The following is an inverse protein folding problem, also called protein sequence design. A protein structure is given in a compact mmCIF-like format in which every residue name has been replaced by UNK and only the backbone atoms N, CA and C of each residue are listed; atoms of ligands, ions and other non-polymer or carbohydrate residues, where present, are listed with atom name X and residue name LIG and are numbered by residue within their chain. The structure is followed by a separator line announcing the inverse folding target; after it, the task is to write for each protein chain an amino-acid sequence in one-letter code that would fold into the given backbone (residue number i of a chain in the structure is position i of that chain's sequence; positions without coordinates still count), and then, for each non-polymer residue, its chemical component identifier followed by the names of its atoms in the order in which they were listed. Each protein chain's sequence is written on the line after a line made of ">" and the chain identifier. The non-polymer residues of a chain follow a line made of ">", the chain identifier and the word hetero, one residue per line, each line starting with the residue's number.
data_IF_639190226130
#
_entry.id   IF_639190226130
#
_cell.length_a   1.000
_cell.length_b   1.000
_cell.length_c   1.000
_cell.angle_alpha   90.00
_cell.angle_beta   90.00
_cell.angle_gamma   90.00
#
_symmetry.space_group_name_H-M   'P 1'
#
loop_
_entity.id
_entity.type
_entity.pdbx_description
1 polymer ?
#
# COMPACT_ATOMS: atom_id res chain seq x y z
N UNK A 1 33.04 35.17 -54.33
CA UNK A 1 31.82 34.74 -54.68
C UNK A 1 31.04 34.50 -53.55
N UNK A 2 29.90 34.93 -53.37
CA UNK A 2 28.78 35.28 -52.52
C UNK A 2 27.66 34.04 -52.26
N UNK A 3 27.79 33.43 -51.26
CA UNK A 3 26.84 32.14 -50.70
C UNK A 3 25.51 32.86 -49.35
N UNK A 4 24.59 33.26 -49.92
CA UNK A 4 23.72 33.81 -49.12
C UNK A 4 23.79 32.58 -47.93
N UNK A 5 23.20 33.12 -46.61
CA UNK A 5 23.16 32.82 -45.57
C UNK A 5 21.71 32.25 -45.26
N UNK A 6 20.73 31.74 -46.05
CA UNK A 6 19.05 32.19 -45.48
C UNK A 6 18.87 31.62 -43.98
N UNK A 7 18.39 32.88 -43.44
CA UNK A 7 18.00 32.47 -41.92
C UNK A 7 16.85 32.29 -42.24
N UNK A 8 16.35 31.34 -41.75
CA UNK A 8 14.58 30.69 -41.49
C UNK A 8 14.31 31.14 -40.02
N UNK A 9 13.46 32.30 -39.66
CA UNK A 9 12.91 32.69 -38.25
C UNK A 9 11.73 32.12 -38.19
N UNK A 10 11.61 30.55 -37.47
CA UNK A 10 10.80 29.83 -37.40
C UNK A 10 10.25 30.62 -36.32
N UNK A 11 8.84 31.50 -35.95
CA UNK A 11 7.88 31.91 -35.20
C UNK A 11 6.82 30.83 -34.28
N UNK A 12 7.07 30.91 -33.08
CA UNK A 12 6.68 29.88 -32.53
C UNK A 12 5.26 30.82 -31.83
N UNK A 13 4.33 30.30 -32.83
CA UNK A 13 3.04 31.19 -32.00
C UNK A 13 2.40 30.31 -31.12
N UNK A 14 3.09 30.47 -29.80
CA UNK A 14 2.58 29.79 -28.50
C UNK A 14 0.74 30.18 -28.28
N UNK A 15 0.30 29.87 -28.70
CA UNK A 15 -1.36 30.08 -28.46
C UNK A 15 -1.11 29.38 -26.80
N UNK A 16 -1.11 30.48 -25.86
CA UNK A 16 -1.66 30.51 -24.54
C UNK A 16 -3.17 29.72 -24.96
N UNK A 17 -3.60 28.50 -24.51
CA UNK A 17 -4.91 28.62 -24.21
C UNK A 17 -5.20 28.77 -22.85
N UNK A 18 -5.87 29.88 -22.55
CA UNK A 18 -6.67 30.53 -21.16
C UNK A 18 -7.58 29.39 -20.99
N UNK A 19 -6.84 28.51 -20.17
CA UNK A 19 -7.69 27.19 -19.40
C UNK A 19 -8.25 28.04 -18.58
N UNK A 20 -9.92 28.94 -18.26
CA UNK A 20 -10.61 29.33 -17.46
C UNK A 20 -10.68 28.12 -16.62
N UNK A 21 -10.28 28.02 -15.32
CA UNK A 21 -10.27 26.75 -14.37
C UNK A 21 -11.84 27.87 -13.92
N UNK A 22 -12.94 27.32 -14.36
CA UNK A 22 -14.09 27.80 -13.47
C UNK A 22 -13.79 26.40 -12.32
N UNK A 23 -14.11 26.78 -11.28
CA UNK A 23 -14.18 26.17 -9.90
C UNK A 23 -14.88 24.76 -10.05
N UNK A 24 -14.32 23.81 -10.70
CA UNK A 24 -14.95 22.82 -11.27
C UNK A 24 -15.70 21.68 -9.63
N UNK A 25 -16.69 21.34 -9.92
CA UNK A 25 -16.57 20.83 -8.86
C UNK A 25 -16.30 19.14 -8.40
N UNK A 26 -15.47 19.19 -7.52
CA UNK A 26 -15.24 17.95 -7.15
C UNK A 26 -15.93 16.54 -7.08
N UNK A 27 -16.44 16.28 -7.93
CA UNK A 27 -17.50 14.87 -7.51
C UNK A 27 -16.74 13.88 -6.64
N UNK A 28 -17.44 12.73 -6.19
CA UNK A 28 -16.85 11.91 -5.52
C UNK A 28 -15.85 10.47 -5.99
N UNK A 29 -16.50 10.16 -7.15
CA UNK A 29 -15.55 9.45 -8.36
C UNK A 29 -14.49 9.83 -8.86
N UNK A 30 -14.03 11.01 -9.21
CA UNK A 30 -13.63 11.84 -9.25
C UNK A 30 -12.28 11.62 -8.42
N UNK A 31 -12.42 11.79 -6.89
CA UNK A 31 -11.52 12.29 -6.11
C UNK A 31 -11.14 10.64 -5.47
N UNK A 32 -12.08 9.58 -6.03
CA UNK A 32 -11.61 8.24 -5.57
C UNK A 32 -10.68 7.83 -6.76
N UNK A 33 -10.98 8.15 -7.99
CA UNK A 33 -9.82 7.76 -8.81
C UNK A 33 -8.56 8.13 -8.67
N UNK A 34 -8.58 9.85 -8.59
CA UNK A 34 -7.27 10.67 -8.45
C UNK A 34 -6.40 10.11 -7.11
N UNK A 35 -7.53 9.37 -6.17
CA UNK A 35 -6.68 9.11 -4.65
C UNK A 35 -5.99 7.58 -5.34
N UNK A 36 -6.70 6.91 -5.62
CA UNK A 36 -6.22 5.28 -6.21
C UNK A 36 -4.67 5.75 -7.27
N UNK A 37 -5.03 6.67 -8.30
CA UNK A 37 -3.59 6.93 -8.91
C UNK A 37 -2.83 7.64 -8.38
N UNK A 38 -2.82 8.80 -7.31
CA UNK A 38 -1.63 9.43 -6.54
C UNK A 38 -1.44 8.48 -5.03
N UNK A 39 -1.89 8.28 -4.31
CA UNK A 39 -1.76 7.92 -3.17
C UNK A 39 -0.83 6.82 -2.84
N UNK A 40 0.27 7.20 -2.58
CA UNK A 40 1.80 6.34 -2.25
C UNK A 40 1.36 5.06 -1.89
N UNK A 41 0.61 4.90 -0.83
CA UNK A 41 0.90 3.33 -0.37
C UNK A 41 0.40 2.32 -1.59
N UNK A 42 -1.03 2.70 -1.96
CA UNK A 42 -1.64 2.13 -3.11
C UNK A 42 -0.04 1.64 -4.01
N UNK A 43 0.57 2.95 -4.36
CA UNK A 43 1.48 2.56 -5.76
C UNK A 43 2.22 1.89 -5.10
N UNK A 44 2.75 1.95 -3.85
CA UNK A 44 3.88 1.20 -3.26
C UNK A 44 3.55 -0.51 -2.98
N UNK A 45 2.27 -0.92 -2.88
CA UNK A 45 1.81 -1.90 -2.54
C UNK A 45 1.93 -2.66 -4.21
N UNK A 46 1.12 -1.75 -5.25
CA UNK A 46 1.34 -2.86 -6.65
C UNK A 46 2.59 -3.12 -7.00
N UNK A 47 3.53 -1.80 -6.44
CA UNK A 47 5.16 -2.20 -6.66
C UNK A 47 5.67 -3.58 -6.08
N UNK A 48 5.36 -4.07 -4.88
CA UNK A 48 5.20 -5.17 -3.95
C UNK A 48 5.09 -6.08 -5.13
N UNK A 49 3.92 -5.98 -5.39
CA UNK A 49 2.89 -6.88 -5.95
C UNK A 49 3.86 -8.00 -7.48
N UNK A 50 4.39 -6.30 -8.14
CA UNK A 50 5.00 -6.49 -9.42
C UNK A 50 6.81 -7.38 -9.10
N UNK A 51 7.10 -7.22 -7.80
CA UNK A 51 8.32 -7.48 -7.06
C UNK A 51 8.11 -8.77 -7.39
N UNK A 52 6.93 -9.56 -6.54
CA UNK A 52 6.67 -10.98 -6.59
C UNK A 52 6.78 -11.83 -7.39
N UNK A 53 6.00 -10.91 -8.07
CA UNK A 53 5.73 -11.27 -9.61
C UNK A 53 7.19 -11.59 -10.41
N UNK A 54 8.25 -10.81 -10.40
CA UNK A 54 9.61 -10.87 -10.63
C UNK A 54 10.27 -12.50 -10.12
N UNK A 55 9.74 -12.23 -8.95
CA UNK A 55 10.10 -13.47 -7.68
C UNK A 55 9.99 -14.69 -8.66
N UNK A 56 8.60 -15.16 -9.08
CA UNK A 56 8.41 -16.06 -9.45
C UNK A 56 9.24 -16.88 -10.95
N UNK A 57 9.68 -15.49 -11.81
CA UNK A 57 10.46 -15.46 -12.91
C UNK A 57 11.81 -16.48 -12.08
N UNK A 58 12.26 -15.40 -11.46
CA UNK A 58 13.64 -15.99 -10.62
C UNK A 58 13.74 -17.21 -9.96
N UNK A 59 12.29 -17.83 -9.59
CA UNK A 59 12.36 -19.29 -9.00
C UNK A 59 12.45 -20.18 -10.10
N UNK A 60 11.73 -19.77 -11.17
CA UNK A 60 11.61 -20.72 -12.31
C UNK A 60 12.96 -21.12 -13.14
N UNK A 61 14.00 -19.74 -13.00
CA UNK A 61 15.46 -20.03 -13.59
C UNK A 61 16.01 -20.53 -12.90
N UNK A 62 15.99 -20.39 -11.46
CA UNK A 62 17.08 -21.35 -10.31
C UNK A 62 16.89 -22.88 -10.71
N UNK A 63 15.82 -23.15 -11.70
CA UNK A 63 15.81 -24.77 -12.11
C UNK A 63 17.10 -24.81 -13.05
N UNK A 64 17.42 -24.00 -13.65
CA UNK A 64 18.52 -24.11 -14.78
C UNK A 64 19.88 -24.19 -14.53
N UNK A 65 20.69 -25.18 -15.19
CA UNK A 65 21.79 -25.72 -15.11
C UNK A 65 22.57 -24.45 -14.64
N UNK A 66 23.32 -24.58 -13.55
CA UNK A 66 24.52 -23.83 -12.65
C UNK A 66 25.69 -23.61 -13.84
N UNK A 67 26.31 -23.19 -14.73
CA UNK A 67 27.35 -22.94 -15.59
C UNK A 67 28.20 -21.61 -14.79
N UNK A 68 29.49 -22.65 -14.52
CA UNK A 68 30.06 -21.20 -14.31
C UNK A 68 31.76 -21.42 -15.22
N UNK A 69 32.56 -20.33 -15.06
CA UNK A 69 34.20 -20.24 -15.92
C UNK A 69 34.60 -19.62 -14.47
N UNK A 70 35.64 -20.65 -14.49
CA UNK A 70 36.54 -19.88 -13.40
C UNK A 70 38.32 -20.25 -13.84
N UNK A 71 39.21 -19.07 -13.62
CA UNK A 71 40.20 -19.22 -14.17
C UNK A 71 41.19 -18.41 -12.64
N UNK A 72 42.31 -19.73 -12.76
CA UNK A 72 43.09 -19.22 -11.39
C UNK A 72 44.92 -19.05 -11.79
N UNK A 73 45.76 -18.35 -11.20
CA UNK A 73 47.14 -17.99 -11.73
C UNK A 73 47.54 -17.96 -10.71
N UNK A 74 48.78 -19.14 -10.75
CA UNK A 74 49.55 -19.19 -8.94
C UNK A 74 51.24 -18.88 -9.77
N UNK A 75 51.52 -18.49 -8.80
CA UNK A 75 53.10 -18.65 -8.61
C UNK A 75 53.62 -18.76 -7.44
N UNK A 76 54.68 -19.98 -7.42
CA UNK A 76 54.80 -21.31 -6.11
C UNK A 76 55.32 -22.15 -6.80
N UNK A 77 56.44 -23.15 -5.54
CA UNK A 77 57.34 -24.12 -4.90
C UNK A 77 56.02 -25.26 -5.63
N UNK A 78 56.69 -26.39 -6.07
CA UNK A 78 56.08 -27.98 -5.94
C UNK A 78 56.65 -28.98 -5.06
N UNK A 79 55.92 -28.94 -3.81
CA UNK A 79 56.97 -29.73 -2.97
C UNK A 79 55.91 -31.00 -1.98
N UNK A 80 55.89 -31.88 -3.02
CA UNK A 80 54.87 -33.04 -2.57
C UNK A 80 55.68 -33.84 -1.33
N UNK A 81 54.50 -33.75 -0.30
CA UNK A 81 54.86 -35.02 0.49
C UNK A 81 53.81 -36.09 1.09
N UNK A 82 54.68 -37.37 1.12
CA UNK A 82 53.21 -38.51 1.27
C UNK A 82 53.03 -38.51 2.90
N UNK A 83 52.03 -38.79 3.26
CA UNK A 83 51.18 -38.33 4.55
C UNK A 83 49.32 -38.23 4.31
N UNK A 84 49.19 -38.80 5.53
CA UNK A 84 47.50 -38.50 5.29
C UNK A 84 47.31 -36.65 5.52
N UNK A 85 46.35 -36.14 5.16
CA UNK A 85 45.75 -34.69 4.79
C UNK A 85 44.63 -34.70 4.66
N UNK A 86 43.97 -33.54 5.48
CA UNK A 86 42.54 -33.30 4.89
C UNK A 86 42.55 -31.76 4.85
N UNK A 87 42.29 -31.26 3.67
CA UNK A 87 42.44 -29.77 3.16
C UNK A 87 41.11 -29.17 4.42
N UNK A 88 40.92 -28.59 5.47
CA UNK A 88 40.21 -27.74 6.31
C UNK A 88 39.89 -26.91 5.68
N UNK A 89 38.42 -26.92 4.76
CA UNK A 89 37.57 -25.41 4.47
C UNK A 89 38.36 -24.51 3.25
N UNK A 90 39.44 -25.13 2.29
CA UNK A 90 40.34 -24.59 1.51
C UNK A 90 41.42 -23.91 1.96
N UNK A 91 41.72 -24.40 3.54
CA UNK A 91 43.08 -23.97 3.87
C UNK A 91 44.73 -24.52 3.36
N UNK A 92 44.31 -25.67 2.88
CA UNK A 92 45.55 -26.22 2.12
C UNK A 92 45.97 -25.71 0.93
N UNK A 93 47.13 -25.45 1.03
CA UNK A 93 47.99 -25.17 -0.60
C UNK A 93 47.39 -26.10 -1.48
N UNK A 94 47.26 -26.09 -2.53
CA UNK A 94 46.64 -26.98 -3.77
C UNK A 94 48.59 -27.30 -4.39
N UNK A 95 49.49 -26.53 -4.40
CA UNK A 95 50.49 -27.50 -4.60
C UNK A 95 50.56 -28.70 -4.69
N UNK A 96 50.52 -29.26 -5.93
CA UNK A 96 49.83 -30.34 -6.33
C UNK A 96 51.61 -30.97 -7.24
N UNK A 97 52.17 -31.83 -6.46
CA UNK A 97 53.32 -32.74 -7.45
C UNK A 97 53.85 -33.88 -6.52
N UNK A 98 54.53 -34.42 -6.76
CA UNK A 98 55.01 -36.01 -6.19
C UNK A 98 55.88 -35.09 -4.86
N UNK A 99 56.19 -36.51 -3.95
CA UNK A 99 56.62 -36.11 -3.47
C UNK A 99 58.66 -35.93 -4.07
N UNK A 100 59.45 -35.17 -2.89
CA UNK A 100 60.63 -34.71 -4.05
C UNK A 100 61.79 -35.21 -2.41
N UNK A 101 62.76 -35.98 -2.63
CA UNK A 101 63.48 -36.49 -2.18
C UNK A 101 63.46 -35.39 -0.54
N UNK A 102 64.04 -33.89 -1.49
CA UNK A 102 64.64 -32.99 -0.42
C UNK A 102 63.51 -31.55 -1.06
N UNK A 103 62.90 -30.92 0.18
CA UNK A 103 62.64 -29.29 -0.14
C UNK A 103 63.62 -28.58 -1.50
N UNK A 104 62.54 -27.89 -1.81
CA UNK A 104 63.07 -27.81 -3.09
C UNK A 104 62.39 -26.01 -3.17
N UNK A 105 63.08 -25.06 -3.34
CA UNK A 105 62.56 -23.52 -3.48
C UNK A 105 62.19 -23.28 -4.78
N UNK A 106 62.55 -23.85 -5.71
CA UNK A 106 62.08 -23.30 -7.04
C UNK A 106 60.66 -23.31 -7.36
N UNK A 107 60.42 -21.50 -8.12
CA UNK A 107 59.09 -21.46 -8.21
C UNK A 107 58.86 -21.05 -9.61
N UNK A 108 57.36 -21.51 -9.99
CA UNK A 108 57.11 -21.48 -11.47
C UNK A 108 55.68 -20.95 -11.86
N UNK A 109 55.03 -20.22 -12.34
CA UNK A 109 54.07 -20.05 -12.85
C UNK A 109 53.06 -21.53 -13.25
N UNK A 110 52.08 -21.43 -12.28
CA UNK A 110 50.73 -22.24 -12.55
C UNK A 110 49.02 -21.74 -13.20
N UNK A 111 48.82 -22.40 -13.79
CA UNK A 111 47.07 -22.27 -13.96
C UNK A 111 46.57 -23.05 -14.18
N UNK A 112 45.06 -22.78 -13.73
CA UNK A 112 44.06 -23.70 -13.94
C UNK A 112 42.65 -22.99 -14.87
N UNK A 113 42.33 -23.56 -15.42
CA UNK A 113 41.00 -22.61 -16.13
C UNK A 113 39.68 -23.82 -15.90
N UNK A 114 38.59 -23.79 -15.69
CA UNK A 114 37.87 -24.24 -15.50
C UNK A 114 36.49 -23.63 -16.50
N UNK A 115 35.73 -24.98 -17.38
CA UNK A 115 34.52 -24.64 -17.29
C UNK A 115 33.66 -25.69 -16.18
N UNK A 116 32.65 -25.65 -15.54
CA UNK A 116 31.97 -26.32 -14.75
C UNK A 116 30.59 -25.69 -14.75
N UNK A 117 29.88 -27.02 -14.97
CA UNK A 117 27.94 -27.05 -14.94
C UNK A 117 27.78 -27.76 -13.54
N UNK A 118 26.56 -27.49 -13.24
CA UNK A 118 26.14 -28.50 -11.61
C UNK A 118 24.65 -27.92 -12.21
N UNK A 119 23.72 -28.85 -11.82
CA UNK A 119 22.75 -29.14 -12.16
C UNK A 119 21.37 -30.01 -11.14
N UNK A 120 20.78 -29.88 -10.20
CA UNK A 120 20.33 -30.36 -9.49
C UNK A 120 19.01 -30.87 -10.58
N UNK A 121 18.98 -31.89 -11.29
CA UNK A 121 18.15 -32.15 -11.90
C UNK A 121 16.42 -32.89 -10.94
N UNK A 122 16.80 -33.50 -10.38
CA UNK A 122 16.15 -34.16 -9.72
C UNK A 122 16.13 -34.24 -8.05
N UNK A 123 14.62 -33.23 -7.46
CA UNK A 123 14.92 -33.05 -6.57
C UNK A 123 13.48 -33.42 -5.32
N UNK A 124 12.84 -34.01 -5.90
CA UNK A 124 11.67 -34.82 -5.18
C UNK A 124 10.80 -33.92 -5.07
N UNK A 125 10.66 -32.49 -5.91
CA UNK A 125 9.51 -31.83 -6.28
C UNK A 125 10.24 -30.31 -5.37
N UNK A 126 11.48 -30.45 -4.55
CA UNK A 126 11.47 -29.47 -3.66
C UNK A 126 12.15 -28.38 -4.40
N UNK A 127 12.33 -28.23 -5.82
CA UNK A 127 12.03 -26.77 -6.71
C UNK A 127 10.99 -26.53 -7.10
N UNK A 128 10.19 -27.68 -7.56
CA UNK A 128 8.65 -27.11 -7.90
C UNK A 128 7.69 -26.52 -6.80
N UNK A 129 8.03 -27.18 -5.20
CA UNK A 129 7.55 -26.22 -4.58
C UNK A 129 7.96 -25.01 -3.57
N UNK A 130 9.47 -24.68 -4.25
CA UNK A 130 9.59 -23.24 -4.19
C UNK A 130 9.09 -22.21 -5.19
N UNK A 131 8.64 -23.22 -6.44
CA UNK A 131 7.90 -22.01 -7.14
C UNK A 131 6.54 -21.56 -6.23
N UNK A 132 5.86 -23.15 -6.28
CA UNK A 132 4.25 -22.76 -5.60
C UNK A 132 4.82 -21.93 -4.49
N UNK A 133 5.67 -21.57 -3.85
CA UNK A 133 5.83 -20.80 -2.67
C UNK A 133 5.73 -19.04 -2.95
N UNK A 134 6.69 -18.88 -4.33
CA UNK A 134 7.00 -17.73 -5.01
C UNK A 134 5.64 -17.49 -5.44
N UNK A 135 4.64 -18.58 -5.90
CA UNK A 135 3.56 -18.10 -6.65
C UNK A 135 2.38 -17.56 -5.54
N UNK A 136 2.06 -18.28 -4.34
CA UNK A 136 1.77 -17.90 -3.31
C UNK A 136 1.55 -16.44 -2.33
N UNK A 137 2.70 -16.34 -2.92
CA UNK A 137 3.18 -15.07 -2.16
C UNK A 137 3.04 -13.70 -2.67
N UNK A 138 3.26 -14.35 -4.16
CA UNK A 138 2.67 -13.56 -5.15
C UNK A 138 0.94 -13.39 -5.25
N UNK A 139 0.55 -14.34 -5.00
CA UNK A 139 -1.19 -13.80 -4.96
C UNK A 139 -1.70 -13.22 -3.76
N UNK A 140 -0.66 -13.52 -2.43
CA UNK A 140 -1.01 -12.70 -1.06
C UNK A 140 -0.80 -11.01 -1.65
N UNK A 141 0.50 -10.79 -1.97
CA UNK A 141 1.07 -9.45 -2.08
C UNK A 141 0.14 -8.97 -3.36
N UNK A 142 -0.54 -9.53 -4.71
CA UNK A 142 -1.79 -8.87 -5.51
C UNK A 142 -2.98 -8.98 -4.60
N UNK A 143 -3.52 -9.12 -3.72
CA UNK A 143 -4.40 -9.44 -2.65
C UNK A 143 -4.01 -8.16 -1.51
N UNK A 144 -2.92 -8.41 -1.18
CA UNK A 144 -2.60 -6.76 -0.28
C UNK A 144 -3.10 -5.64 -1.05
N UNK A 145 -2.69 -5.66 -2.14
CA UNK A 145 -2.58 -4.69 -3.12
C UNK A 145 -4.29 -3.79 -3.62
N UNK A 146 -4.94 -5.30 -3.64
CA UNK A 146 -6.27 -4.99 -3.90
C UNK A 146 -6.93 -4.47 -2.59
N UNK A 147 -6.77 -5.34 -1.38
CA UNK A 147 -7.44 -4.86 -0.26
C UNK A 147 -7.17 -3.36 -0.25
N UNK A 148 -5.49 -3.02 -0.33
CA UNK A 148 -5.31 -1.63 0.00
C UNK A 148 -5.89 -0.40 -1.04
N UNK A 149 -6.55 -0.83 -2.00
CA UNK A 149 -7.28 -0.28 -3.11
C UNK A 149 -8.62 0.29 -2.43
N UNK A 150 -9.14 -1.16 -1.66
CA UNK A 150 -10.58 -0.94 -1.89
C UNK A 150 -10.88 -0.17 -0.28
N UNK A 151 -9.52 -0.61 1.01
CA UNK A 151 -9.41 0.31 1.55
C UNK A 151 -9.31 2.27 1.39
N UNK A 152 -8.28 2.33 0.24
CA UNK A 152 -8.35 4.11 -0.25
C UNK A 152 -9.80 4.55 -0.72
N UNK A 153 -10.53 4.12 -1.21
CA UNK A 153 -11.63 4.01 -2.02
C UNK A 153 -12.94 4.40 -0.90
N UNK A 154 -12.45 3.41 0.07
CA UNK A 154 -13.93 3.45 1.45
C UNK A 154 -13.10 4.82 2.26
N UNK A 155 -11.36 5.14 2.62
CA UNK A 155 -10.79 6.28 3.44
C UNK A 155 -11.45 7.49 2.85
N UNK A 156 -11.26 7.79 1.20
CA UNK A 156 -11.32 9.10 0.65
C UNK A 156 -13.03 9.25 0.48
N UNK A 157 -13.69 8.24 0.05
CA UNK A 157 -15.14 8.71 0.06
C UNK A 157 -15.76 8.69 1.89
N UNK A 158 -15.34 8.84 2.86
CA UNK A 158 -15.93 9.05 3.80
C UNK A 158 -15.09 10.33 4.51
N UNK A 159 -13.85 10.41 3.81
CA UNK A 159 -13.33 11.90 4.06
C UNK A 159 -14.07 13.26 3.17
N UNK A 160 -14.71 12.53 1.92
CA UNK A 160 -15.47 13.54 1.00
C UNK A 160 -16.99 14.13 1.48
N UNK A 161 -17.34 12.68 2.49
CA UNK A 161 -18.77 12.95 2.96
C UNK A 161 -18.52 13.94 4.37
N UNK A 162 -17.20 14.05 4.62
CA UNK A 162 -16.75 14.94 6.08
C UNK A 162 -16.59 16.47 5.59
N UNK A 163 -16.32 16.56 4.33
CA UNK A 163 -15.64 17.30 4.00
C UNK A 163 -17.39 18.18 3.34
N UNK A 164 -18.05 17.15 2.65
CA UNK A 164 -19.23 17.90 2.33
C UNK A 164 -20.28 18.47 3.80
N UNK A 165 -20.15 17.61 4.94
CA UNK A 165 -20.99 17.44 5.97
C UNK A 165 -20.78 19.30 6.62
N UNK A 166 -18.91 19.63 6.52
CA UNK A 166 -18.47 20.47 6.81
C UNK A 166 -18.62 21.86 5.71
N UNK A 167 -19.12 21.90 4.58
CA UNK A 167 -19.12 23.12 4.10
C UNK A 167 -20.82 23.11 3.54
N UNK A 168 -22.10 22.22 4.74
CA UNK A 168 -22.78 22.50 4.77
C UNK A 168 -23.14 23.14 6.51
N UNK A 169 -22.41 22.79 7.35
CA UNK A 169 -22.12 23.47 8.10
C UNK A 169 -21.95 25.03 8.23
N UNK A 170 -20.89 25.28 7.29
CA UNK A 170 -20.29 26.54 6.94
C UNK A 170 -21.56 27.41 6.74
N UNK A 171 -22.12 27.03 5.70
CA UNK A 171 -23.36 27.48 4.81
C UNK A 171 -24.52 27.83 5.64
N UNK A 172 -24.61 26.80 6.80
CA UNK A 172 -25.93 27.20 7.86
C UNK A 172 -25.57 28.00 8.62
N UNK A 173 -24.06 27.89 9.26
CA UNK A 173 -23.71 29.23 9.81
C UNK A 173 -23.79 30.56 8.94
N UNK A 174 -23.46 31.01 8.02
CA UNK A 174 -23.20 32.16 7.58
C UNK A 174 -24.99 32.61 7.04
N UNK A 175 -25.86 31.86 7.04
CA UNK A 175 -27.32 32.14 7.22
C UNK A 175 -27.34 32.49 8.88
N UNK A 176 -26.96 31.49 9.52
CA UNK A 176 -27.18 32.14 10.67
C UNK A 176 -26.42 33.38 11.45
N UNK A 177 -25.45 33.96 10.76
CA UNK A 177 -25.16 34.83 10.89
C UNK A 177 -25.71 36.23 10.00
N UNK A 178 -26.46 36.00 9.32
CA UNK A 178 -26.92 36.59 8.62
C UNK A 178 -28.30 37.04 9.10
N UNK A 179 -29.15 35.80 9.74
CA UNK A 179 -30.55 36.46 11.21
C UNK A 179 -29.72 37.28 11.90
N UNK A 180 -28.79 37.00 12.77
CA UNK A 180 -28.33 37.52 13.48
C UNK A 180 -27.82 39.18 13.08
N UNK A 181 -27.79 39.19 12.39
CA UNK A 181 -27.65 40.72 11.63
C UNK A 181 -28.74 41.56 11.42
N UNK A 182 -29.36 40.84 11.15
CA UNK A 182 -30.92 41.15 10.69
C UNK A 182 -31.62 42.05 11.97
N UNK A 183 -31.50 40.60 12.87
CA UNK A 183 -32.07 41.11 14.56
C UNK A 183 -31.38 42.33 15.00
N UNK A 184 -29.95 42.15 15.36
CA UNK A 184 -29.60 43.26 15.79
C UNK A 184 -29.47 44.48 15.47
N UNK A 185 -29.97 44.91 13.93
CA UNK A 185 -30.46 46.04 13.00
C UNK A 185 -31.57 46.54 13.68
N UNK A 186 -32.96 45.60 13.46
CA UNK A 186 -33.85 45.97 14.44
C UNK A 186 -34.17 46.43 15.79
N UNK A 187 -33.01 45.69 16.77
CA UNK A 187 -32.79 45.90 17.74
C UNK A 187 -32.27 47.25 18.17
N UNK A 188 -31.32 47.53 17.56
CA UNK A 188 -30.46 48.91 17.54
C UNK A 188 -31.69 49.72 17.66
N UNK A 189 -32.38 49.97 16.59
CA UNK A 189 -33.21 51.15 15.66
C UNK A 189 -34.24 51.35 17.05
N UNK A 190 -34.97 50.12 17.30
CA UNK A 190 -35.87 49.87 18.61
C UNK A 190 -35.47 50.69 19.98
N UNK A 191 -33.94 50.44 20.45
CA UNK A 191 -33.56 50.88 21.21
C UNK A 191 -32.71 52.55 21.49
N UNK A 192 -33.08 52.79 20.27
CA UNK A 192 -32.18 54.36 19.57
C UNK A 192 -33.56 55.31 19.52
N UNK A 193 -34.77 54.47 19.42
CA UNK A 193 -36.18 54.93 19.54
C UNK A 193 -36.90 55.04 20.77
N UNK A 194 -36.53 54.59 22.22
CA UNK A 194 -37.10 54.39 22.96
C UNK A 194 -37.85 53.56 23.33
N UNK A 195 -37.98 52.57 22.38
CA UNK A 195 -39.29 51.13 22.14
C UNK A 195 -38.56 50.17 23.04
N UNK A 196 -37.52 49.90 23.20
CA UNK A 196 -36.93 48.63 24.35
C UNK A 196 -35.88 49.31 25.27
N UNK A 197 -35.36 48.43 25.96
CA UNK A 197 -34.09 48.94 27.04
C UNK A 197 -32.95 48.62 25.99
N UNK A 198 -32.22 49.38 26.59
CA UNK A 198 -30.90 49.50 26.33
C UNK A 198 -29.90 48.12 25.86
N UNK A 199 -30.12 47.70 26.96
CA UNK A 199 -29.43 45.92 27.37
C UNK A 199 -30.15 44.96 26.34
N UNK A 200 -30.72 45.33 25.84
CA UNK A 200 -31.30 44.46 24.57
C UNK A 200 -30.55 44.66 23.54
N UNK A 201 -30.28 45.75 22.89
CA UNK A 201 -29.49 46.04 22.28
C UNK A 201 -28.27 45.64 22.37
N UNK A 202 -27.66 45.50 23.21
CA UNK A 202 -26.48 44.68 23.78
C UNK A 202 -26.42 43.24 24.19
N UNK A 203 -27.53 42.54 24.15
CA UNK A 203 -27.41 41.13 23.75
C UNK A 203 -27.30 40.89 22.09
N UNK A 204 -28.45 41.31 21.58
CA UNK A 204 -28.61 41.48 19.78
C UNK A 204 -26.70 41.69 19.43
N UNK A 205 -25.93 42.73 19.58
CA UNK A 205 -24.68 42.50 19.76
C UNK A 205 -23.71 41.84 20.02
N UNK A 206 -24.19 40.73 21.57
CA UNK A 206 -23.44 39.47 21.49
C UNK A 206 -24.05 38.69 20.64
N UNK A 207 -25.05 38.21 20.61
CA UNK A 207 -25.80 37.35 19.43
C UNK A 207 -24.82 37.65 17.91
N UNK A 208 -24.64 39.03 17.19
CA UNK A 208 -24.13 38.59 16.23
C UNK A 208 -22.55 38.42 16.37
N UNK A 209 -21.86 38.27 17.41
CA UNK A 209 -20.30 38.06 18.22
C UNK A 209 -20.14 36.49 18.13
N UNK A 210 -21.46 36.22 18.63
CA UNK A 210 -21.25 34.84 18.83
C UNK A 210 -21.80 33.87 17.75
N UNK A 211 -22.64 33.98 16.44
CA UNK A 211 -22.59 33.52 15.69
C UNK A 211 -21.30 34.21 14.21
N UNK A 212 -20.57 35.11 14.42
CA UNK A 212 -19.63 35.03 14.18
C UNK A 212 -18.40 34.08 14.40
N UNK A 213 -18.32 33.69 15.85
CA UNK A 213 -17.40 33.22 16.07
C UNK A 213 -17.41 31.87 15.45
N UNK A 214 -18.71 31.29 15.62
CA UNK A 214 -19.42 29.84 15.21
C UNK A 214 -18.75 29.72 13.70
N UNK A 215 -19.60 30.79 12.47
CA UNK A 215 -18.73 30.29 11.66
C UNK A 215 -17.49 30.44 11.16
N UNK A 216 -16.64 31.21 12.20
CA UNK A 216 -15.34 31.31 11.55
C UNK A 216 -14.75 29.54 12.35
N UNK A 217 -15.05 28.92 13.51
CA UNK A 217 -14.89 27.38 13.47
C UNK A 217 -16.15 26.46 12.76
N UNK A 218 -16.51 27.10 12.08
CA UNK A 218 -17.40 25.94 11.10
C UNK A 218 -16.22 26.19 9.82
N UNK A 219 -15.84 27.20 9.45
CA UNK A 219 -14.36 27.43 9.02
C UNK A 219 -13.31 26.68 8.91
N UNK A 220 -12.91 26.87 9.95
CA UNK A 220 -11.60 25.74 10.36
C UNK A 220 -11.78 24.43 10.33
N UNK A 221 -13.37 23.74 10.37
CA UNK A 221 -13.75 22.38 10.88
C UNK A 221 -13.41 22.29 8.96
N UNK A 222 -13.91 22.96 8.14
CA UNK A 222 -14.30 22.49 6.47
C UNK A 222 -12.58 22.59 6.33
N UNK A 223 -11.61 23.41 6.29
CA UNK A 223 -10.65 23.69 5.91
C UNK A 223 -9.52 22.23 6.40
N UNK A 224 -9.99 22.12 7.78
CA UNK A 224 -9.47 20.42 8.15
C UNK A 224 -9.76 19.77 7.44
N UNK A 225 -11.11 19.53 6.94
CA UNK A 225 -11.05 18.36 5.84
C UNK A 225 -11.30 18.38 4.90
N UNK A 226 -11.06 19.50 4.06
CA UNK A 226 -10.50 19.80 3.12
C UNK A 226 -8.85 19.63 2.90
N UNK A 227 -8.38 19.59 3.48
CA UNK A 227 -6.65 19.05 3.70
C UNK A 227 -6.94 17.88 4.03
N UNK A 228 -7.32 17.20 4.61
CA UNK A 228 -7.46 15.39 4.96
C UNK A 228 -8.10 15.13 3.62
N UNK A 229 -8.48 15.17 2.96
CA UNK A 229 -9.30 14.88 1.53
C UNK A 229 -8.00 15.29 0.50
N UNK A 230 -7.51 15.83 0.71
CA UNK A 230 -6.23 16.66 -0.25
C UNK A 230 -5.13 15.65 -0.05
N UNK A 231 -4.56 15.34 1.21
CA UNK A 231 -3.72 13.74 2.08
C UNK A 231 -4.21 13.00 1.55
N UNK A 232 -5.35 12.05 1.64
CA UNK A 232 -5.52 11.52 0.93
C UNK A 232 -5.88 10.99 -0.19
N UNK A 233 -6.19 12.30 -1.31
CA UNK A 233 -6.29 12.27 -2.56
C UNK A 233 -4.60 11.85 -3.23
N UNK A 234 -3.77 11.90 -2.45
CA UNK A 234 -2.25 12.23 -3.03
C UNK A 234 -1.93 13.41 -3.73
N UNK A 235 -2.70 14.63 -3.65
CA UNK A 235 -2.58 16.12 -3.69
C UNK A 235 -2.26 17.39 -2.84
N UNK A 236 -1.62 18.18 -3.38
CA UNK A 236 -1.53 19.23 -2.55
C UNK A 236 -2.47 20.52 -2.62
N UNK A 237 -3.47 20.57 -3.20
CA UNK A 237 -4.76 21.41 -3.30
C UNK A 237 -5.51 20.80 -1.96
N UNK A 238 -6.05 22.11 -1.42
CA UNK A 238 -6.78 22.29 -0.16
C UNK A 238 -8.11 23.12 -0.21
N UNK A 239 -8.51 23.50 -1.74
CA UNK A 239 -9.53 24.05 -1.76
C UNK A 239 -10.72 23.40 -3.01
N UNK A 240 -11.40 22.53 -2.18
CA UNK A 240 -12.29 22.00 -2.74
C UNK A 240 -13.72 22.51 -2.48
N UNK A 241 -14.35 22.69 -4.01
CA UNK A 241 -15.91 22.32 -3.95
C UNK A 241 -16.24 21.22 -4.38
N UNK A 242 -17.06 20.83 -3.26
CA UNK A 242 -17.60 19.35 -3.41
C UNK A 242 -19.34 19.49 -3.78
N UNK A 243 -19.98 18.42 -4.81
CA UNK A 243 -21.52 18.58 -4.78
C UNK A 243 -21.76 18.00 -3.72
N UNK A 244 -22.68 18.86 -3.62
CA UNK A 244 -24.37 19.03 -2.24
C UNK A 244 -25.40 18.31 -2.63
N UNK A 245 -25.61 18.04 -3.80
CA UNK A 245 -27.26 18.03 -4.11
C UNK A 245 -27.53 16.43 -3.95
N UNK A 246 -26.33 15.35 -3.65
CA UNK A 246 -26.42 14.22 -3.78
C UNK A 246 -26.87 13.60 -2.26
N UNK A 247 -26.71 13.88 -1.22
CA UNK A 247 -27.11 13.22 0.10
C UNK A 247 -28.48 13.83 0.24
N UNK A 248 -29.08 15.12 -0.65
CA UNK A 248 -30.31 15.17 -0.12
C UNK A 248 -31.14 13.95 -0.54
N UNK A 249 -31.02 13.18 -0.90
CA UNK A 249 -31.75 11.95 -1.06
C UNK A 249 -31.75 10.72 -0.76
N UNK A 250 -33.06 10.22 -0.50
CA UNK A 250 -32.06 8.53 0.27
C UNK A 250 -31.81 7.72 -0.90
N UNK A 251 -30.85 6.77 -0.58
CA UNK A 251 -30.22 5.81 -1.52
C UNK A 251 -31.37 4.66 -1.75
N UNK A 252 -31.54 4.28 -3.44
CA UNK A 252 -32.97 3.55 -3.57
C UNK A 252 -32.47 1.70 -2.98
N UNK A 253 -31.13 1.34 -2.61
CA UNK A 253 -30.96 0.27 -2.89
C UNK A 253 -30.35 -0.46 -1.33
N UNK A 254 -30.73 0.11 -0.51
CA UNK A 254 -30.36 0.15 0.78
C UNK A 254 -30.20 -1.29 1.53
N UNK A 255 -30.70 -2.11 1.25
CA UNK A 255 -31.39 -3.47 2.25
C UNK A 255 -31.28 -4.74 1.28
N UNK A 256 -30.75 -5.28 0.55
CA UNK A 256 -30.80 -6.28 -0.21
C UNK A 256 -30.01 -7.25 0.09
N UNK A 257 -28.62 -6.83 0.36
CA UNK A 257 -27.37 -7.95 0.45
C UNK A 257 -26.93 -7.90 2.52
N UNK A 258 -27.30 -8.91 2.94
CA UNK A 258 -27.06 -9.28 4.23
C UNK A 258 -25.81 -10.27 4.48
N UNK A 259 -25.18 -10.41 3.45
CA UNK A 259 -24.18 -11.51 3.53
C UNK A 259 -22.67 -11.09 2.95
N UNK A 260 -21.70 -11.52 4.04
CA UNK A 260 -20.42 -11.16 3.16
C UNK A 260 -19.78 -11.94 2.17
N UNK A 261 -19.37 -11.06 1.24
CA UNK A 261 -18.95 -12.15 0.23
C UNK A 261 -17.70 -12.64 0.22
N UNK A 262 -17.34 -13.84 -0.10
CA UNK A 262 -16.35 -14.69 -0.08
C UNK A 262 -15.12 -13.90 -0.65
N UNK A 263 -15.56 -13.03 -1.47
CA UNK A 263 -14.88 -12.07 -2.26
C UNK A 263 -14.04 -11.08 -1.32
N UNK A 264 -14.61 -10.98 -0.34
CA UNK A 264 -14.49 -9.54 0.43
C UNK A 264 -12.75 -9.36 0.82
N UNK A 265 -12.52 -8.36 -0.30
CA UNK A 265 -10.88 -8.45 -0.35
C UNK A 265 -9.63 -8.51 0.84
N UNK A 266 -10.58 -7.91 2.15
CA UNK A 266 -9.79 -7.92 3.33
C UNK A 266 -9.49 -9.48 3.78
N UNK A 267 -10.59 -10.25 3.69
CA UNK A 267 -10.48 -11.73 4.12
C UNK A 267 -9.71 -12.29 2.72
N UNK A 268 -9.78 -12.20 1.51
CA UNK A 268 -8.69 -12.79 0.64
C UNK A 268 -6.99 -12.63 0.87
N UNK A 269 -7.20 -11.40 1.36
CA UNK A 269 -5.67 -11.35 1.83
C UNK A 269 -5.53 -12.15 2.97
N UNK A 270 -6.14 -12.18 3.86
CA UNK A 270 -5.60 -13.03 5.06
C UNK A 270 -5.91 -14.73 5.07
N UNK A 271 -6.68 -14.87 3.89
CA UNK A 271 -6.57 -16.39 3.06
C UNK A 271 -5.81 -16.81 2.45
N UNK A 272 -4.79 -15.89 1.61
CA UNK A 272 -3.63 -15.86 0.79
C UNK A 272 -2.43 -15.94 2.19
N UNK A 273 -2.68 -15.28 3.47
CA UNK A 273 -1.51 -15.27 4.35
C UNK A 273 -1.16 -16.76 4.55
N UNK A 274 -2.13 -17.57 4.36
CA UNK A 274 -2.39 -18.86 4.79
C UNK A 274 -2.03 -19.87 3.97
N UNK A 275 -2.27 -19.62 2.85
CA UNK A 275 -1.78 -20.61 1.91
C UNK A 275 -0.86 -20.34 1.19
N UNK A 276 0.21 -19.43 1.88
CA UNK A 276 1.56 -19.00 1.55
C UNK A 276 2.31 -19.68 2.33
N UNK A 277 1.89 -19.96 3.78
CA UNK A 277 2.46 -20.63 4.76
C UNK A 277 2.55 -22.26 4.95
N UNK A 278 1.31 -22.61 4.36
CA UNK A 278 0.85 -24.05 4.05
C UNK A 278 1.94 -24.64 2.77
N UNK A 279 2.26 -23.63 1.59
CA UNK A 279 3.38 -23.70 0.76
C UNK A 279 4.41 -23.85 1.07
N UNK A 280 5.01 -23.00 2.13
CA UNK A 280 6.11 -23.12 3.08
C UNK A 280 6.73 -24.47 3.68
N UNK A 281 5.07 -24.96 4.33
CA UNK A 281 5.15 -25.94 4.90
C UNK A 281 5.27 -27.38 4.31
N UNK A 282 4.79 -27.03 2.99
CA UNK A 282 4.94 -28.11 2.12
C UNK A 282 6.63 -28.22 1.49
N UNK A 283 6.73 -26.95 1.40
CA UNK A 283 8.40 -26.74 0.92
C UNK A 283 9.53 -27.54 1.86
N UNK A 284 9.41 -27.08 2.69
CA UNK A 284 9.69 -27.59 4.25
C UNK A 284 10.35 -29.35 4.62
N UNK A 285 8.85 -30.14 4.08
CA UNK A 285 8.67 -31.14 3.98
C UNK A 285 9.44 -32.04 3.06
N UNK A 286 9.63 -30.99 1.98
CA UNK A 286 10.52 -31.84 0.64
C UNK A 286 12.18 -31.50 0.57
N UNK A 287 12.53 -30.81 2.23
CA UNK A 287 14.28 -30.97 2.47
C UNK A 287 14.54 -32.13 3.12
N UNK A 288 13.60 -33.11 3.59
CA UNK A 288 13.96 -34.74 3.95
C UNK A 288 14.93 -35.45 2.87
N UNK A 289 14.23 -35.06 1.47
CA UNK A 289 14.87 -36.05 0.46
C UNK A 289 16.15 -35.64 -0.36
N UNK A 290 16.85 -36.43 -0.96
CA UNK A 290 18.25 -36.30 -1.43
C UNK A 290 18.12 -35.55 -2.51
N UNK A 291 19.55 -35.20 -3.41
CA UNK A 291 19.06 -34.09 -4.28
C UNK A 291 20.11 -35.54 -5.60
N UNK A 292 19.50 -35.32 -6.75
CA UNK A 292 20.03 -36.16 -7.78
C UNK A 292 21.18 -34.65 -8.68
N UNK A 293 21.95 -34.59 -8.75
CA UNK A 293 22.76 -33.50 -9.73
C UNK A 293 23.55 -34.29 -10.60
N UNK A 294 23.69 -33.47 -11.68
CA UNK A 294 24.19 -33.95 -13.15
C UNK A 294 25.38 -32.71 -12.86
N UNK A 295 26.48 -32.92 -13.25
CA UNK A 295 27.81 -32.34 -13.48
C UNK A 295 28.48 -32.56 -14.42
N UNK A 296 29.61 -31.49 -15.01
CA UNK A 296 30.54 -31.77 -16.08
C UNK A 296 31.26 -30.93 -15.52
N UNK A 297 32.94 -31.35 -15.29
CA UNK A 297 33.98 -30.21 -15.46
C UNK A 297 34.77 -30.61 -17.22
N UNK A 298 35.28 -29.30 -17.20
CA UNK A 298 35.97 -29.31 -18.54
C UNK A 298 37.61 -28.32 -17.93
N UNK A 299 38.55 -28.61 -17.99
CA UNK A 299 40.11 -28.53 -17.75
C UNK A 299 40.68 -28.44 -18.16
N UNK A 300 41.44 -26.70 -18.19
CA UNK A 300 42.59 -26.58 -18.77
C UNK A 300 43.44 -26.34 -17.51
N UNK A 301 45.25 -26.87 -18.07
CA UNK A 301 46.38 -26.75 -17.02
C UNK A 301 47.12 -25.97 -17.67
N UNK A 302 47.88 -25.10 -17.22
CA UNK A 302 49.67 -24.61 -17.76
C UNK A 302 50.06 -24.93 -16.43
N UNK A 303 51.58 -25.13 -16.50
CA UNK A 303 52.44 -25.11 -15.37
C UNK A 303 53.82 -25.02 -15.88
N UNK A 304 54.77 -24.27 -15.36
CA UNK A 304 56.08 -23.90 -15.66
C UNK A 304 56.67 -24.98 -15.53
N UNK A 305 56.39 -26.42 -14.52
CA UNK A 305 57.36 -27.42 -13.75
C UNK A 305 56.87 -28.74 -15.16
N UNK A 306 58.05 -29.08 -15.81
CA UNK A 306 58.07 -30.13 -16.77
C UNK A 306 57.63 -31.39 -15.93
N UNK A 307 57.16 -32.45 -17.05
CA UNK A 307 57.20 -33.77 -16.27
C UNK A 307 58.05 -34.52 -15.61
N UNK A 308 59.40 -34.12 -16.58
CA UNK A 308 61.01 -34.39 -15.78
C UNK A 308 61.12 -33.97 -14.61
N UNK A 309 60.13 -32.94 -13.87
CA UNK A 309 60.89 -31.94 -13.01
C UNK A 309 61.03 -32.79 -11.18
N UNK A 310 60.80 -34.22 -11.48
CA UNK A 310 60.94 -34.96 -10.56
C UNK A 310 62.35 -35.64 -10.38
N UNK A 311 62.67 -36.24 -11.68
CA UNK A 311 64.74 -36.50 -11.66
C UNK A 311 65.48 -35.20 -12.07
N UNK A 312 64.72 -34.55 -12.80
CA UNK A 312 65.53 -33.07 -12.80
C UNK A 312 64.94 -31.86 -12.31
N UNK A 313 65.47 -31.35 -11.86
CA UNK A 313 64.90 -30.37 -10.97
C UNK A 313 65.15 -28.98 -11.81
N UNK A 314 66.40 -28.73 -12.49
CA UNK A 314 65.83 -28.15 -13.50
C UNK A 314 65.20 -27.73 -14.86
N UNK A 315 63.96 -28.76 -15.00
CA UNK A 315 63.39 -29.33 -15.74
C UNK A 315 61.87 -27.68 -15.46
N UNK A 316 61.83 -26.90 -15.08
CA UNK A 316 61.15 -25.84 -14.78
C UNK A 316 61.83 -24.53 -15.76
N UNK A 317 61.00 -23.55 -15.58
CA UNK A 317 60.51 -22.00 -16.08
C UNK A 317 59.86 -21.29 -15.26
N UNK A 318 60.39 -20.20 -14.94
CA UNK A 318 59.60 -19.42 -14.11
C UNK A 318 59.39 -18.25 -15.31
N UNK A 319 58.82 -18.36 -16.69
CA UNK A 319 59.06 -17.24 -17.82
C UNK A 319 57.01 -17.55 -17.30
N UNK A 320 56.47 -16.31 -17.11
CA UNK A 320 54.74 -16.32 -17.03
C UNK A 320 54.01 -16.43 -18.00
N UNK A 321 54.59 -17.03 -19.31
CA UNK A 321 53.62 -17.54 -20.65
C UNK A 321 53.46 -18.97 -20.68
N UNK A 322 54.88 -18.63 -19.94
CA UNK A 322 54.94 -20.80 -20.52
C UNK A 322 54.25 -21.34 -18.89
N UNK A 323 54.08 -20.88 -17.74
CA UNK A 323 53.47 -21.37 -16.86
C UNK A 323 51.88 -21.56 -17.25
N UNK A 324 51.28 -20.06 -17.41
CA UNK A 324 50.13 -20.08 -17.62
C UNK A 324 49.25 -20.45 -18.86
N UNK A 325 49.92 -20.90 -19.77
CA UNK A 325 49.22 -21.65 -21.06
C UNK A 325 48.86 -23.49 -20.98
N UNK A 326 47.94 -22.89 -21.40
CA UNK A 326 47.21 -24.76 -21.10
C UNK A 326 47.63 -25.85 -21.64
N UNK A 327 48.16 -26.57 -21.24
CA UNK A 327 48.91 -27.29 -22.16
C UNK A 327 48.32 -28.87 -21.99
N UNK A 328 47.52 -28.72 -21.14
CA UNK A 328 47.08 -30.48 -20.77
C UNK A 328 45.33 -30.05 -20.27
N UNK A 329 44.65 -30.80 -20.98
CA UNK A 329 43.27 -30.63 -20.88
C UNK A 329 42.85 -31.82 -20.51
N UNK A 330 41.38 -31.57 -19.60
CA UNK A 330 40.68 -32.74 -18.72
C UNK A 330 39.02 -32.54 -19.22
N UNK A 331 38.27 -33.85 -18.74
CA UNK A 331 37.29 -33.57 -18.77
C UNK A 331 36.31 -34.53 -17.65
N UNK A 332 35.38 -34.51 -16.81
CA UNK A 332 34.85 -35.06 -16.16
C UNK A 332 32.97 -34.99 -16.30
N UNK A 333 32.34 -35.95 -16.62
CA UNK A 333 31.02 -35.93 -16.69
C UNK A 333 30.55 -37.04 -15.44
N UNK A 334 29.60 -36.76 -14.83
CA UNK A 334 28.65 -37.80 -13.55
C UNK A 334 27.32 -37.32 -13.33
N UNK A 335 26.88 -38.05 -12.60
CA UNK A 335 25.59 -38.04 -11.86
C UNK A 335 26.19 -38.06 -10.40
N UNK A 336 25.92 -37.19 -9.38
CA UNK A 336 26.20 -37.47 -8.28
C UNK A 336 24.44 -37.28 -7.04
N UNK A 337 24.56 -37.84 -6.01
CA UNK A 337 23.65 -37.77 -5.68
C UNK A 337 23.71 -37.40 -3.89
N UNK A 338 23.31 -36.20 -3.57
CA UNK A 338 23.95 -35.72 -2.26
C UNK A 338 22.54 -36.00 -1.17
N UNK A 339 22.59 -36.56 0.23
CA UNK A 339 21.98 -36.52 0.92
C UNK A 339 22.40 -36.44 2.78
N UNK A 340 21.98 -35.30 2.97
CA UNK A 340 22.28 -35.10 4.33
C UNK A 340 21.32 -35.69 5.02
N UNK A 341 21.54 -37.03 5.97
CA UNK A 341 20.67 -37.62 7.25
C UNK A 341 20.05 -36.53 7.94
N UNK A 342 21.12 -35.93 8.81
CA UNK A 342 21.40 -34.71 9.77
C UNK A 342 20.26 -33.86 9.61
N UNK A 343 19.90 -33.72 8.32
CA UNK A 343 18.87 -33.00 7.60
C UNK A 343 17.59 -33.05 8.28
N UNK A 344 16.91 -34.53 8.26
CA UNK A 344 16.03 -34.90 8.58
C UNK A 344 15.48 -34.95 10.28
N UNK A 345 16.54 -34.73 11.37
CA UNK A 345 16.37 -34.56 12.69
C UNK A 345 16.34 -32.74 12.70
N UNK A 346 17.25 -32.28 12.20
CA UNK A 346 16.77 -30.32 12.22
C UNK A 346 15.53 -29.73 11.69
N UNK A 347 15.25 -30.61 10.33
CA UNK A 347 14.06 -30.26 9.88
C UNK A 347 12.72 -30.30 10.50
N UNK A 348 12.77 -31.29 11.59
CA UNK A 348 11.09 -31.84 12.23
C UNK A 348 11.23 -30.82 13.19
N UNK A 349 11.67 -30.18 13.95
CA UNK A 349 10.78 -28.95 14.63
C UNK A 349 10.73 -27.30 13.44
N UNK A 350 11.49 -27.64 12.71
CA UNK A 350 11.03 -26.07 11.47
C UNK A 350 9.37 -26.72 10.68
N UNK A 351 9.39 -27.68 10.44
CA UNK A 351 8.10 -28.13 9.83
C UNK A 351 7.23 -27.99 11.25
N UNK A 352 7.39 -28.58 12.43
CA UNK A 352 6.11 -27.99 14.00
C UNK A 352 6.08 -26.56 14.23
N UNK A 353 7.17 -25.79 13.92
CA UNK A 353 7.07 -24.93 13.85
C UNK A 353 5.96 -23.94 12.88
N UNK A 354 6.02 -24.53 11.77
CA UNK A 354 5.33 -23.73 10.40
C UNK A 354 4.22 -24.12 10.99
N UNK A 355 4.16 -25.61 11.42
CA UNK A 355 2.45 -25.73 11.43
C UNK A 355 1.49 -24.91 12.35
N UNK A 356 2.64 -24.66 13.56
CA UNK A 356 2.00 -23.33 14.46
C UNK A 356 1.81 -22.32 13.92
N UNK A 357 2.40 -21.84 12.92
CA UNK A 357 2.52 -20.34 12.31
C UNK A 357 1.07 -20.45 11.34
N UNK A 358 1.06 -21.94 10.53
CA UNK A 358 -0.33 -21.73 9.77
C UNK A 358 -1.53 -21.69 10.57
N UNK A 359 -1.59 -22.76 11.69
CA UNK A 359 -2.60 -22.56 12.91
C UNK A 359 -3.07 -21.28 13.08
N UNK A 360 -1.94 -20.38 13.35
CA UNK A 360 -2.11 -18.81 13.88
C UNK A 360 -2.55 -18.13 12.81
N UNK A 361 -1.94 -18.30 11.73
CA UNK A 361 -2.65 -17.46 10.32
C UNK A 361 -4.25 -17.84 10.41
N UNK A 362 -4.80 -18.98 10.69
CA UNK A 362 -6.02 -19.81 10.19
C UNK A 362 -6.56 -18.78 11.49
N UNK A 363 -6.33 -19.03 12.51
CA UNK A 363 -6.96 -17.91 13.85
C UNK A 363 -7.03 -16.59 13.48
N UNK A 364 -6.14 -15.73 13.06
CA UNK A 364 -6.38 -14.66 12.78
C UNK A 364 -7.01 -14.32 11.46
N UNK A 365 -7.41 -15.52 10.37
CA UNK A 365 -8.62 -14.90 9.43
C UNK A 365 -9.92 -15.35 10.10
N UNK A 366 -10.02 -15.66 10.83
CA UNK A 366 -11.36 -16.48 11.38
C UNK A 366 -11.69 -15.55 12.54
N UNK A 367 -10.75 -14.49 13.15
CA UNK A 367 -10.93 -13.45 13.96
C UNK A 367 -11.42 -12.41 12.89
N UNK A 368 -10.83 -12.57 11.96
CA UNK A 368 -11.08 -11.14 10.99
C UNK A 368 -12.24 -11.34 10.68
N UNK A 369 -13.12 -12.33 10.21
CA UNK A 369 -14.63 -12.80 9.66
C UNK A 369 -15.18 -12.66 10.76
N UNK A 370 -15.18 -12.90 11.86
CA UNK A 370 -16.12 -12.41 13.09
C UNK A 370 -16.15 -11.13 13.20
N UNK A 371 -15.30 -10.30 12.79
CA UNK A 371 -14.98 -8.74 12.92
C UNK A 371 -16.06 -8.23 11.86
N UNK A 372 -15.84 -8.68 10.79
CA UNK A 372 -16.86 -8.34 9.44
C UNK A 372 -18.07 -7.92 9.98
N UNK A 373 -18.47 -9.53 10.61
CA UNK A 373 -19.78 -10.13 10.77
C UNK A 373 -20.16 -9.32 11.44
N UNK A 374 -19.60 -8.67 13.20
CA UNK A 374 -19.65 -7.65 13.78
C UNK A 374 -19.55 -6.40 13.17
N UNK A 375 -19.11 -5.73 12.52
CA UNK A 375 -19.58 -4.48 11.55
C UNK A 375 -21.04 -4.75 10.58
N UNK A 376 -20.56 -5.78 10.14
CA UNK A 376 -22.02 -5.38 9.16
C UNK A 376 -22.93 -5.30 9.90
N UNK A 377 -23.12 -6.52 11.48
CA UNK A 377 -24.33 -6.08 12.40
C UNK A 377 -24.54 -4.26 12.30
N UNK A 378 -23.63 -4.00 13.07
CA UNK A 378 -23.72 -2.58 13.38
C UNK A 378 -24.11 -1.45 12.13
N UNK A 379 -23.16 -1.73 11.16
CA UNK A 379 -23.62 -0.87 9.91
C UNK A 379 -25.09 -0.87 9.45
N UNK A 380 -25.47 -2.03 9.88
CA UNK A 380 -27.38 -2.24 9.55
C UNK A 380 -28.12 -1.29 10.48
N UNK A 381 -27.63 -1.52 11.27
CA UNK A 381 -28.28 -0.59 12.80
C UNK A 381 -28.20 0.37 12.78
N UNK A 382 -26.48 1.05 12.49
CA UNK A 382 -26.68 2.60 11.82
C UNK A 382 -27.13 2.94 10.96
N UNK A 383 -27.43 2.41 9.59
CA UNK A 383 -27.86 2.84 8.79
C UNK A 383 -29.60 2.81 8.75
N UNK A 384 -29.92 1.96 9.49
CA UNK A 384 -31.26 2.19 9.89
C UNK A 384 -31.68 3.16 11.19
N UNK A 385 -30.97 3.43 12.03
CA UNK A 385 -31.28 4.35 12.98
C UNK A 385 -31.11 6.16 12.36
N UNK A 386 -29.79 5.71 11.13
CA UNK A 386 -29.70 7.08 10.16
C UNK A 386 -31.20 7.20 9.20
N UNK A 387 -31.32 6.44 8.61
CA UNK A 387 -33.03 6.85 7.94
C UNK A 387 -34.15 7.15 9.03
N UNK A 388 -34.14 6.58 10.24
CA UNK A 388 -35.46 7.21 11.29
C UNK A 388 -35.08 9.02 11.19
N UNK A 389 -33.70 9.02 11.69
CA UNK A 389 -33.29 10.54 12.10
C UNK A 389 -33.42 11.31 10.72
N UNK A 390 -33.07 10.71 9.44
CA UNK A 390 -32.98 11.76 8.31
C UNK A 390 -34.75 12.20 8.33
N UNK A 391 -35.73 10.89 8.21
CA UNK A 391 -37.46 11.50 8.25
C UNK A 391 -37.98 12.45 9.22
N UNK A 392 -37.33 12.56 10.26
CA UNK A 392 -38.09 13.22 11.34
C UNK A 392 -37.23 14.62 10.92
N UNK A 393 -36.00 14.88 10.69
CA UNK A 393 -35.28 16.10 10.81
C UNK A 393 -35.63 16.99 10.13
N UNK A 394 -36.49 16.86 8.86
CA UNK A 394 -37.01 18.17 8.07
C UNK A 394 -38.25 18.50 8.58
N UNK A 395 -39.20 17.42 9.68
CA UNK A 395 -40.51 17.97 10.63
C UNK A 395 -39.63 19.44 11.81
N UNK A 396 -38.91 18.79 12.06
CA UNK A 396 -37.98 19.47 13.41
C UNK A 396 -37.64 21.12 12.57
N UNK A 397 -36.91 20.92 11.54
CA UNK A 397 -36.67 22.30 11.02
C UNK A 397 -37.67 23.26 10.70
N UNK A 398 -38.77 22.63 9.78
CA UNK A 398 -40.07 23.10 9.65
C UNK A 398 -40.67 24.06 11.19
N UNK A 399 -41.06 23.10 11.67
CA UNK A 399 -41.53 23.92 13.45
C UNK A 399 -40.47 24.52 13.54
N UNK A 400 -39.32 24.38 13.84
CA UNK A 400 -38.48 25.76 14.54
C UNK A 400 -38.30 27.11 13.61
N UNK A 401 -38.54 26.60 11.76
CA UNK A 401 -38.80 27.81 10.92
C UNK A 401 -39.96 28.47 11.35
N UNK A 402 -40.86 27.85 11.29
CA UNK A 402 -42.47 28.09 11.96
C UNK A 402 -42.72 29.15 13.39
N UNK A 403 -42.16 28.48 14.46
CA UNK A 403 -41.68 28.91 15.59
C UNK A 403 -40.90 30.10 15.09
N UNK A 404 -39.87 30.64 14.71
CA UNK A 404 -38.72 32.04 14.67
C UNK A 404 -39.20 32.98 13.96
N UNK A 405 -40.32 32.68 12.67
CA UNK A 405 -40.44 33.39 11.71
C UNK A 405 -41.91 34.35 12.62
N UNK A 406 -42.91 33.51 13.26
CA UNK A 406 -44.15 33.94 14.40
C UNK A 406 -43.43 35.01 15.34
N UNK A 407 -42.37 34.22 16.60
CA UNK A 407 -41.47 35.14 17.38
C UNK A 407 -41.20 36.28 16.62
N UNK A 408 -40.41 35.94 15.48
CA UNK A 408 -39.70 37.34 14.74
C UNK A 408 -40.43 38.77 14.47
N UNK A 409 -42.13 37.91 14.07
CA UNK A 409 -43.08 39.12 13.56
C UNK A 409 -44.11 39.63 15.08
N UNK A 410 -43.60 38.81 16.22
CA UNK A 410 -43.74 39.07 16.93
C UNK A 410 -43.07 40.05 18.09
N UNK A 411 -41.62 40.11 17.89
CA UNK A 411 -41.11 41.09 18.45
C UNK A 411 -40.62 42.07 17.56
N UNK A 412 -41.18 42.31 16.43
CA UNK A 412 -41.31 43.65 15.08
C UNK A 412 -42.19 44.59 16.02
N UNK A 413 -43.22 43.70 16.12
CA UNK A 413 -44.55 44.22 16.82
C UNK A 413 -44.40 44.82 17.95
N UNK A 414 -43.46 44.26 19.06
CA UNK A 414 -43.18 44.98 20.68
C UNK A 414 -44.27 43.50 21.59
N UNK A 415 -44.44 42.33 20.89
CA UNK A 415 -45.53 41.38 21.57
C UNK A 415 -44.17 40.56 22.45
N UNK A 416 -43.63 40.49 21.88
CA UNK A 416 -42.58 39.23 22.46
C UNK A 416 -40.97 39.65 22.71
N UNK A 417 -40.60 39.44 24.07
CA UNK A 417 -39.64 39.83 24.76
C UNK A 417 -38.10 39.14 23.56
N UNK A 418 -36.94 39.57 23.56
CA UNK A 418 -35.57 39.97 22.80
C UNK A 418 -34.92 38.22 23.14
N UNK A 419 -35.19 37.65 24.22
CA UNK A 419 -35.05 36.34 24.66
C UNK A 419 -35.76 35.50 24.38
N UNK A 420 -36.70 35.75 24.00
CA UNK A 420 -37.86 34.35 22.96
C UNK A 420 -37.09 34.65 21.91
N UNK A 421 -37.22 35.78 21.24
CA UNK A 421 -36.41 35.97 19.58
C UNK A 421 -35.45 35.00 19.80
N UNK A 422 -34.17 35.33 20.91
CA UNK A 422 -33.14 34.57 20.47
C UNK A 422 -32.86 32.96 20.51
N UNK A 423 -33.95 32.31 21.46
CA UNK A 423 -33.93 30.88 21.54
C UNK A 423 -35.04 30.58 20.55
N UNK A 424 -35.69 31.29 19.56
CA UNK A 424 -36.42 30.72 18.64
C UNK A 424 -35.29 30.32 17.64
N UNK A 425 -34.10 31.57 17.47
CA UNK A 425 -33.38 31.66 16.69
C UNK A 425 -32.08 30.53 16.95
N UNK A 426 -32.17 30.14 17.96
CA UNK A 426 -30.96 28.80 18.70
C UNK A 426 -31.47 27.69 18.32
N UNK A 427 -32.89 27.68 18.27
CA UNK A 427 -33.64 26.50 18.05
C UNK A 427 -33.12 26.19 16.49
N UNK A 428 -33.69 27.33 15.75
CA UNK A 428 -33.90 26.75 14.11
C UNK A 428 -32.77 26.49 13.97
N UNK A 429 -31.19 27.68 14.31
CA UNK A 429 -29.94 27.19 13.83
C UNK A 429 -30.14 25.65 13.85
N UNK A 430 -29.77 24.92 16.01
CA UNK A 430 -29.82 23.60 16.11
C UNK A 430 -30.36 22.69 14.92
N UNK A 431 -31.83 23.07 14.76
CA UNK A 431 -32.32 22.23 13.91
C UNK A 431 -31.76 21.95 12.47
N UNK A 432 -31.67 23.31 11.64
CA UNK A 432 -30.81 22.94 10.43
C UNK A 432 -29.32 22.65 10.81
N UNK A 433 -28.69 23.05 11.50
CA UNK A 433 -27.19 21.63 12.31
C UNK A 433 -28.22 20.05 11.47
N UNK A 434 -28.63 19.85 12.78
CA UNK A 434 -29.50 18.39 13.02
C UNK A 434 -29.25 17.82 12.00
N UNK A 435 -30.47 18.24 10.86
CA UNK A 435 -30.74 18.14 9.64
C UNK A 435 -29.32 17.87 8.51
N UNK A 436 -28.89 18.78 8.22
CA UNK A 436 -27.55 18.19 7.50
C UNK A 436 -26.70 17.57 8.09
N UNK A 437 -26.23 16.79 9.86
CA UNK A 437 -25.64 15.81 9.78
C UNK A 437 -26.77 14.52 9.49
N UNK A 438 -27.88 14.63 10.34
CA UNK A 438 -28.83 13.33 9.60
C UNK A 438 -28.73 13.05 8.55
N UNK A 439 -28.66 14.01 7.59
CA UNK A 439 -28.79 13.30 5.87
C UNK A 439 -27.28 13.16 5.22
N UNK A 440 -25.95 13.47 6.12
CA UNK A 440 -24.54 12.83 5.78
C UNK A 440 -24.90 11.42 5.92
N UNK A 441 -25.45 11.27 7.69
CA UNK A 441 -25.00 9.99 8.61
C UNK A 441 -25.96 8.57 7.85
N UNK A 442 -26.62 9.32 6.89
CA UNK A 442 -27.63 8.32 5.99
C UNK A 442 -26.34 7.38 4.89
N UNK A 443 -25.54 8.30 4.10
CA UNK A 443 -24.48 8.01 3.20
C UNK A 443 -23.50 7.17 4.15
N UNK A 444 -22.93 8.40 5.18
CA UNK A 444 -22.15 7.04 6.00
C UNK A 444 -22.21 5.97 6.25
N UNK A 445 -23.44 5.79 7.08
CA UNK A 445 -23.68 4.32 7.53
C UNK A 445 -23.60 3.57 6.42
N UNK A 446 -24.33 3.87 4.65
CA UNK A 446 -24.04 2.97 3.25
C UNK A 446 -22.55 3.15 3.19
N UNK A 447 -22.37 3.38 3.33
CA UNK A 447 -20.59 3.15 3.44
C UNK A 447 -19.59 2.65 4.10
N UNK A 448 -20.30 2.58 5.37
CA UNK A 448 -19.74 1.45 6.55
C UNK A 448 -20.21 0.25 5.90
N UNK A 449 -21.13 -0.05 5.96
CA UNK A 449 -22.42 -1.34 5.28
C UNK A 449 -21.65 -1.77 4.34
N UNK A 450 -20.77 -1.05 3.12
CA UNK A 450 -20.85 -1.49 1.98
C UNK A 450 -19.57 -1.56 2.28
N UNK A 451 -18.56 -1.02 3.11
CA UNK A 451 -17.50 -1.45 3.61
C UNK A 451 -16.86 -3.20 4.50
N UNK A 452 -18.00 -3.30 5.19
CA UNK A 452 -18.44 -4.17 5.47
C UNK A 452 -18.64 -5.83 4.96
N UNK A 453 -19.73 -5.15 4.13
CA UNK A 453 -19.83 -6.25 2.49
C UNK A 453 -18.66 -6.98 1.61
N UNK A 454 -17.20 -5.81 1.99
CA UNK A 454 -16.55 -5.62 0.62
C UNK A 454 -16.76 -5.18 -0.99
N UNK A 455 -17.74 -4.89 -0.86
CA UNK A 455 -18.41 -4.51 -2.47
C UNK A 455 -18.14 -2.74 -2.20
N UNK A 456 -17.49 -2.14 -3.00
CA UNK A 456 -17.25 -0.32 -2.55
C UNK A 456 -18.66 0.01 -3.73
N UNK A 457 -18.94 -0.70 -5.23
CA UNK A 457 -20.14 -0.38 -6.21
C UNK A 457 -21.00 -0.02 -5.37
N UNK A 458 -21.63 -0.71 -4.14
CA UNK A 458 -22.60 -0.51 -3.37
C UNK A 458 -22.99 1.33 -3.13
N UNK A 459 -22.22 1.67 -3.14
CA UNK A 459 -22.01 2.74 -2.37
C UNK A 459 -21.54 3.72 -3.56
N UNK A 460 -20.89 3.76 -4.50
CA UNK A 460 -20.76 4.64 -5.43
C UNK A 460 -21.80 4.64 -6.58
N UNK A 461 -22.40 3.33 -6.65
CA UNK A 461 -23.58 3.19 -7.98
C UNK A 461 -24.30 4.59 -7.67
N UNK A 462 -24.63 4.25 -5.97
CA UNK A 462 -26.12 5.24 -5.43
C UNK A 462 -25.92 6.84 -5.18
N UNK A 463 -24.29 7.17 -4.63
CA UNK A 463 -23.89 8.16 -4.63
C UNK A 463 -23.83 9.10 -6.35
#
# INVERSE_FOLDING_TARGET
>A
MSGRLNLFIFSCFILTFSFSAGAQTLSLKAAVDTALANYGTVKAKGNYANASLATIQQAKRDYLPNFSLSAQQDYGTINGQNGPSYGLGGLGTASSGPALDKQNWNAAFGALYLANVNWDFFTFGRIKQRIKVAEATYQRDNKDYEQEKFQQEIRVSSAYLNLLAAQRLTRSQEKNLQRAITFKNTAVIRASNGLIAGVDSSLAKAEVSSAKIALTKARDVEQEQANRLGILMGVTATDFKVDTASISRIPSNMLNDTTIAQTHPVLLYYKNRVAVSNEQLSYYKRLYFPTFSLFGVMQGRGSGFKASYITDQHAYTSNYADGVNPVRGNYLIGIGMTWNLTTILRNRPQVRSQQYISQGLTNEYEQVNQQLQAQLALAEAKLKNAIDNYLEAPIQVKAASDAYIQKSTLYKNGLTTIVDLTQALFTLNRAETDRDIAYTNVWQALLLKSAALGDYNLFIKEF
#
